data_IF_608963359095
#
_entry.id   IF_608963359095
#
_cell.length_a   1.000
_cell.length_b   1.000
_cell.length_c   1.000
_cell.angle_alpha   90.00
_cell.angle_beta   90.00
_cell.angle_gamma   90.00
#
_symmetry.space_group_name_H-M   'P 1'
#
loop_
_entity.id
_entity.type
_entity.pdbx_description
1 polymer ?
#
# COMPACT_ATOMS: atom_id res chain seq x y z
N UNK A 1 11.56 -5.85 37.81
CA UNK A 1 12.10 -5.25 36.79
C UNK A 1 11.55 -5.78 35.75
N UNK A 2 10.66 -5.18 34.48
CA UNK A 2 9.73 -5.59 33.54
C UNK A 2 11.23 -6.23 32.70
N UNK A 3 10.81 -7.41 31.83
CA UNK A 3 11.55 -7.37 30.28
C UNK A 3 11.13 -6.35 29.79
N UNK A 4 12.01 -5.74 28.75
CA UNK A 4 12.04 -5.06 27.68
C UNK A 4 11.02 -6.13 26.72
N UNK A 5 10.41 -6.05 26.06
CA UNK A 5 9.72 -7.17 25.30
C UNK A 5 10.30 -7.64 23.81
N UNK A 6 11.43 -8.67 24.05
CA UNK A 6 12.33 -9.18 23.59
C UNK A 6 11.64 -9.19 22.17
N UNK A 7 12.56 -8.28 21.05
CA UNK A 7 12.61 -9.20 19.78
C UNK A 7 11.78 -10.50 19.65
N UNK A 8 10.66 -10.67 18.84
CA UNK A 8 10.41 -11.97 18.19
C UNK A 8 11.07 -12.93 17.72
N UNK A 9 12.47 -12.71 17.63
CA UNK A 9 13.66 -14.05 17.16
C UNK A 9 14.45 -13.96 18.03
N UNK A 10 14.90 -15.39 18.03
CA UNK A 10 15.79 -15.75 19.16
C UNK A 10 16.91 -15.17 18.67
N UNK A 11 17.79 -15.00 19.86
CA UNK A 11 19.28 -14.54 19.80
C UNK A 11 20.11 -15.68 18.81
N UNK A 12 19.49 -17.20 18.69
CA UNK A 12 20.14 -18.09 18.00
C UNK A 12 19.74 -18.21 16.57
N UNK A 13 18.71 -17.45 16.23
CA UNK A 13 18.03 -17.34 14.60
C UNK A 13 18.85 -17.62 13.79
N UNK A 14 19.08 -18.74 12.81
CA UNK A 14 20.48 -18.82 11.86
C UNK A 14 19.93 -17.66 10.70
N UNK A 15 18.75 -17.30 10.89
CA UNK A 15 18.49 -16.27 9.41
C UNK A 15 18.51 -14.73 10.61
N UNK A 16 18.99 -14.24 11.63
CA UNK A 16 19.09 -13.31 12.27
C UNK A 16 19.25 -11.95 11.33
N UNK A 17 20.48 -12.16 10.56
CA UNK A 17 21.07 -11.55 9.79
C UNK A 17 20.49 -10.86 8.82
N UNK A 18 19.64 -11.70 8.31
CA UNK A 18 18.98 -11.52 6.89
C UNK A 18 17.57 -11.09 7.31
N UNK A 19 16.90 -11.26 8.21
CA UNK A 19 16.09 -10.84 9.39
C UNK A 19 16.01 -9.07 9.28
N UNK A 20 17.28 -8.72 10.03
CA UNK A 20 18.19 -7.46 10.00
C UNK A 20 17.94 -6.57 9.41
N UNK A 21 18.68 -7.62 8.04
CA UNK A 21 19.07 -6.39 6.86
C UNK A 21 17.15 -6.31 5.85
N UNK A 22 16.27 -7.08 6.08
CA UNK A 22 15.34 -6.44 5.97
C UNK A 22 13.89 -5.36 6.70
N UNK A 23 14.36 -5.67 8.39
CA UNK A 23 13.92 -4.77 8.97
C UNK A 23 14.16 -3.39 8.68
N UNK A 24 15.87 -3.29 8.09
CA UNK A 24 16.38 -1.94 7.84
C UNK A 24 16.45 -1.33 6.68
N UNK A 25 15.86 -2.40 5.65
CA UNK A 25 15.00 -1.95 4.43
C UNK A 25 14.02 -1.61 4.34
N UNK A 26 12.94 -1.88 5.33
CA UNK A 26 11.45 -1.71 5.40
C UNK A 26 11.32 -0.27 6.27
N UNK A 27 12.54 -0.02 6.87
CA UNK A 27 12.68 1.26 8.00
C UNK A 27 12.83 2.40 6.92
N UNK A 28 13.40 2.11 6.09
CA UNK A 28 14.19 3.22 4.99
C UNK A 28 12.99 3.59 4.26
N UNK A 29 12.14 2.60 4.10
CA UNK A 29 10.90 2.87 3.27
C UNK A 29 9.60 3.67 3.97
N UNK A 30 9.88 3.77 5.48
CA UNK A 30 8.67 4.13 6.24
C UNK A 30 8.57 5.77 5.85
N UNK A 31 7.36 5.98 5.13
CA UNK A 31 7.08 7.74 4.98
C UNK A 31 7.09 8.88 6.02
N UNK A 32 7.45 9.70 6.06
CA UNK A 32 8.01 10.70 7.07
C UNK A 32 6.42 11.40 7.62
N UNK A 33 5.62 11.38 6.54
CA UNK A 33 3.86 12.15 7.12
C UNK A 33 3.49 11.01 7.03
N UNK A 34 2.51 10.54 8.10
CA UNK A 34 1.65 9.90 8.62
C UNK A 34 0.24 9.58 8.70
N UNK A 35 -0.24 10.69 8.91
CA UNK A 35 -1.07 11.22 8.85
C UNK A 35 -1.91 12.37 7.57
N UNK A 36 -3.32 11.97 6.88
CA UNK A 36 -3.67 12.84 5.96
C UNK A 36 -3.56 13.94 6.61
N UNK A 37 -3.97 15.11 5.33
CA UNK A 37 -4.14 16.28 5.48
C UNK A 37 -5.42 16.53 4.81
N UNK A 38 -6.29 17.25 6.00
CA UNK A 38 -7.19 17.48 5.79
C UNK A 38 -8.02 19.30 5.45
N UNK A 39 -8.04 19.24 4.30
CA UNK A 39 -8.55 20.65 3.72
C UNK A 39 -9.48 20.63 2.84
N UNK A 40 -10.52 22.16 3.02
CA UNK A 40 -11.05 22.57 2.57
C UNK A 40 -10.77 23.36 1.05
N UNK A 41 -10.72 22.35 0.04
CA UNK A 41 -10.31 22.93 -1.08
C UNK A 41 -11.47 23.64 -2.23
N UNK A 42 -10.77 24.86 -3.00
CA UNK A 42 -11.87 25.47 -3.43
C UNK A 42 -11.67 25.10 -5.34
N UNK A 43 -12.70 25.26 -5.80
CA UNK A 43 -13.22 25.31 -7.57
C UNK A 43 -11.35 25.44 -8.06
N UNK A 44 -11.12 24.87 -8.60
CA UNK A 44 -9.89 25.15 -9.19
C UNK A 44 -8.50 24.15 -10.02
N UNK A 45 -7.65 24.02 -9.56
CA UNK A 45 -6.40 23.41 -10.48
C UNK A 45 -5.48 23.20 -9.16
N UNK A 46 -5.11 22.29 -8.60
CA UNK A 46 -4.00 21.91 -7.67
C UNK A 46 -3.42 21.04 -7.34
N UNK A 47 -2.18 21.71 -7.89
CA UNK A 47 -0.68 20.88 -8.01
C UNK A 47 -0.49 19.82 -6.56
N UNK A 48 -0.98 18.77 -6.63
CA UNK A 48 -0.53 18.11 -5.10
C UNK A 48 1.22 17.15 -5.54
N UNK A 49 1.95 17.53 -4.82
CA UNK A 49 3.13 17.28 -4.35
C UNK A 49 2.94 15.36 -4.46
N UNK A 50 3.69 14.56 -4.91
CA UNK A 50 3.77 13.85 -5.18
C UNK A 50 5.22 12.92 -4.78
N UNK A 51 6.12 13.47 -4.73
CA UNK A 51 7.77 13.36 -4.17
C UNK A 51 8.14 13.25 -2.59
N UNK A 52 6.91 13.95 -2.28
CA UNK A 52 7.31 14.05 -0.64
C UNK A 52 8.18 14.99 0.08
N UNK A 53 9.10 15.65 -1.10
CA UNK A 53 10.27 16.80 -0.58
C UNK A 53 9.30 18.13 -0.35
N UNK A 54 8.32 18.54 -0.72
CA UNK A 54 7.61 19.51 -0.99
C UNK A 54 7.72 20.12 0.79
N UNK A 55 8.25 21.40 0.86
CA UNK A 55 7.90 22.42 1.95
C UNK A 55 6.57 22.61 1.90
N UNK A 56 5.73 23.01 0.90
CA UNK A 56 4.42 23.56 1.20
C UNK A 56 3.69 22.30 0.67
N UNK A 57 3.70 21.23 1.19
CA UNK A 57 3.04 20.02 1.36
C UNK A 57 1.37 20.01 1.75
N UNK A 58 0.51 19.68 1.35
CA UNK A 58 0.25 18.56 0.64
C UNK A 58 0.42 19.11 -1.03
N UNK A 59 0.88 20.33 -1.33
CA UNK A 59 0.80 21.44 -2.52
C UNK A 59 2.40 20.87 -3.34
N UNK A 60 2.42 20.68 -4.12
CA UNK A 60 3.72 21.10 -5.16
C UNK A 60 4.76 22.59 -4.72
N UNK A 61 6.03 22.15 -4.55
CA UNK A 61 6.83 23.87 -4.34
C UNK A 61 7.70 23.36 -5.69
N UNK A 62 8.14 22.82 -6.48
CA UNK A 62 9.21 22.40 -7.18
C UNK A 62 10.23 21.42 -6.69
N UNK A 63 10.38 21.46 -5.00
CA UNK A 63 11.32 20.30 -4.44
C UNK A 63 11.52 19.17 -5.54
N UNK A 64 10.98 18.31 -6.06
CA UNK A 64 10.79 17.22 -7.06
C UNK A 64 11.98 17.57 -8.30
N UNK A 65 12.10 18.82 -8.84
CA UNK A 65 12.81 18.63 -9.73
C UNK A 65 14.40 19.06 -9.16
N UNK A 66 14.29 20.22 -7.85
CA UNK A 66 15.62 20.65 -7.40
C UNK A 66 16.54 19.27 -6.85
N UNK A 67 15.35 18.23 -6.24
CA UNK A 67 16.28 17.38 -5.75
C UNK A 67 16.14 15.98 -6.44
N UNK A 68 16.03 16.41 -7.62
CA UNK A 68 16.00 15.14 -9.11
C UNK A 68 15.62 13.76 -8.55
N UNK A 69 13.84 14.08 -7.92
CA UNK A 69 13.36 12.91 -7.37
C UNK A 69 12.97 11.47 -8.52
N UNK A 70 12.77 11.68 -9.48
CA UNK A 70 12.32 11.28 -10.41
C UNK A 70 10.75 11.22 -10.80
N UNK A 71 10.36 12.19 -9.81
CA UNK A 71 8.56 11.97 -9.52
C UNK A 71 7.93 13.35 -10.19
N UNK A 72 7.34 13.64 -10.93
CA UNK A 72 5.83 14.70 -11.26
C UNK A 72 5.07 14.37 -10.14
N UNK A 73 4.52 16.39 -10.09
CA UNK A 73 2.98 16.31 -8.93
C UNK A 73 1.81 16.33 -10.11
N UNK A 74 1.23 15.67 -8.89
CA UNK A 74 -0.30 15.21 -9.64
C UNK A 74 -1.20 16.51 -9.50
N UNK A 75 -1.97 17.07 -11.01
CA UNK A 75 -2.67 17.66 -11.16
C UNK A 75 -4.02 17.19 -10.73
N UNK A 76 -4.89 18.29 -10.38
CA UNK A 76 -5.80 18.02 -9.49
C UNK A 76 -7.09 18.99 -10.33
N UNK A 77 -8.23 18.22 -10.46
CA UNK A 77 -9.45 19.74 -11.30
C UNK A 77 -10.78 19.72 -10.27
N UNK A 78 -10.93 20.10 -9.18
CA UNK A 78 -11.80 20.21 -8.58
C UNK A 78 -13.04 21.06 -9.55
N UNK A 79 -14.37 20.11 -9.88
CA UNK A 79 -14.95 21.53 -10.36
C UNK A 79 -15.82 22.12 -9.27
N UNK A 80 -15.89 21.72 -8.06
CA UNK A 80 -16.79 22.25 -6.76
C UNK A 80 -15.53 22.31 -5.81
N UNK A 81 -16.23 23.50 -4.41
CA UNK A 81 -15.80 23.93 -3.54
C UNK A 81 -16.07 22.21 -2.38
N UNK A 82 -15.38 21.41 -1.96
CA UNK A 82 -14.80 20.43 -1.64
C UNK A 82 -13.90 19.83 -0.10
N UNK A 83 -14.78 19.34 0.50
CA UNK A 83 -13.29 19.01 1.53
C UNK A 83 -13.19 17.69 1.29
N UNK A 84 -11.27 17.46 0.86
CA UNK A 84 -10.38 16.73 0.73
C UNK A 84 -9.56 15.61 1.51
N UNK A 85 -9.61 14.93 1.76
CA UNK A 85 -7.92 14.54 2.51
C UNK A 85 -7.14 14.04 1.57
N UNK A 86 -6.11 15.19 2.11
CA UNK A 86 -4.84 14.87 0.84
C UNK A 86 -3.64 13.68 1.57
N UNK A 87 -3.26 12.72 0.74
CA UNK A 87 -1.93 12.04 1.29
C UNK A 87 -1.34 12.32 1.49
N UNK A 88 -0.44 12.03 2.85
CA UNK A 88 0.57 12.68 3.13
C UNK A 88 1.79 11.49 3.04
N UNK A 89 1.76 10.27 3.64
CA UNK A 89 2.52 9.03 3.10
C UNK A 89 2.67 8.87 1.50
N UNK A 90 2.56 9.21 0.76
CA UNK A 90 2.70 9.06 -0.46
C UNK A 90 2.71 7.15 -1.21
N UNK A 91 1.98 6.71 -0.45
CA UNK A 91 1.57 4.77 -0.48
C UNK A 91 0.11 5.16 -0.59
N UNK A 92 -0.56 6.19 -0.48
CA UNK A 92 -1.69 5.23 -1.09
C UNK A 92 -2.44 5.02 -2.77
N UNK A 93 -2.90 4.05 -3.14
CA UNK A 93 -3.46 3.70 -4.41
C UNK A 93 -4.03 4.84 -5.12
N UNK A 94 -4.45 5.37 -4.30
CA UNK A 94 -5.96 6.27 -5.36
C UNK A 94 -5.18 7.96 -4.57
N UNK A 95 -3.97 8.04 -5.15
CA UNK A 95 -3.25 9.41 -4.94
C UNK A 95 -3.93 10.00 -6.02
N UNK A 96 -4.08 11.42 -5.70
CA UNK A 96 -3.62 12.06 -4.21
C UNK A 96 -4.42 12.02 -2.86
N UNK A 97 -6.02 11.47 -3.09
CA UNK A 97 -6.49 11.34 -2.03
C UNK A 97 -6.01 10.38 -0.93
N UNK A 98 -6.53 10.31 0.35
CA UNK A 98 -6.08 9.40 1.07
C UNK A 98 -6.75 7.96 1.92
N UNK A 99 -6.32 7.13 1.26
CA UNK A 99 -6.77 5.22 1.52
C UNK A 99 -7.24 4.92 2.91
N UNK A 100 -6.15 5.63 3.38
CA UNK A 100 -5.62 4.92 4.85
C UNK A 100 -3.88 4.06 4.74
N UNK A 101 -3.56 3.85 3.24
CA UNK A 101 -2.45 3.19 3.75
C UNK A 101 -1.42 3.52 4.72
N UNK A 102 -1.31 4.41 5.32
CA UNK A 102 -0.60 5.29 6.22
C UNK A 102 -0.58 4.52 7.54
N UNK A 103 -1.72 3.57 7.57
CA UNK A 103 -2.22 2.77 8.98
C UNK A 103 -0.63 1.94 9.50
N UNK A 104 -0.75 0.82 8.13
CA UNK A 104 0.49 0.12 8.52
C UNK A 104 1.62 0.66 8.75
N UNK A 105 2.26 1.57 7.97
CA UNK A 105 3.73 2.68 8.28
C UNK A 105 3.65 3.12 9.87
N UNK A 106 2.31 3.46 10.28
CA UNK A 106 1.86 3.99 11.69
C UNK A 106 2.87 3.00 12.61
N UNK A 107 2.26 1.49 12.14
CA UNK A 107 2.28 0.77 13.31
C UNK A 107 3.65 0.00 13.08
N UNK A 108 4.34 -0.03 11.85
CA UNK A 108 5.72 -0.36 12.03
C UNK A 108 6.60 1.12 12.81
N UNK A 109 6.38 2.14 12.33
CA UNK A 109 7.05 3.06 13.02
C UNK A 109 6.95 3.12 14.84
N UNK A 110 6.09 2.72 14.84
CA UNK A 110 5.42 2.81 16.53
C UNK A 110 6.07 1.24 17.12
N UNK A 111 6.30 0.34 16.75
CA UNK A 111 6.93 -0.93 16.97
C UNK A 111 8.73 -0.65 16.58
N UNK A 112 8.86 0.30 16.43
CA UNK A 112 10.28 0.60 15.89
C UNK A 112 10.74 1.86 17.38
N UNK A 113 10.26 2.60 16.90
CA UNK A 113 10.47 3.84 18.28
C UNK A 113 10.17 3.47 19.23
N UNK A 114 9.09 2.89 19.70
CA UNK A 114 8.08 2.94 21.12
C UNK A 114 8.67 1.31 21.77
N UNK A 115 9.13 0.36 20.94
CA UNK A 115 9.24 -1.14 20.92
C UNK A 115 7.96 -2.26 21.59
N UNK A 116 6.49 -1.28 20.82
CA UNK A 116 5.54 -1.67 20.75
C UNK A 116 5.19 -3.44 20.13
N UNK A 117 5.30 -4.39 21.11
CA UNK A 117 4.77 -5.90 20.57
C UNK A 117 4.02 -5.79 19.62
N UNK A 118 4.18 -5.74 18.20
CA UNK A 118 3.18 -6.33 17.97
C UNK A 118 2.31 -7.58 17.11
N UNK A 119 2.94 -8.84 18.17
CA UNK A 119 2.58 -9.94 17.99
C UNK A 119 0.86 -10.37 17.85
N UNK A 120 -0.15 -9.44 18.34
CA UNK A 120 -1.04 -9.45 18.41
C UNK A 120 -1.74 -8.97 16.69
N UNK A 121 -0.66 -8.20 16.13
CA UNK A 121 -1.25 -7.51 14.77
C UNK A 121 -0.66 -8.36 13.94
N UNK A 122 0.56 -9.44 14.00
CA UNK A 122 1.09 -10.55 13.43
C UNK A 122 -0.29 -11.84 13.33
N UNK A 123 -0.73 -12.26 14.35
CA UNK A 123 -2.13 -12.92 15.00
C UNK A 123 -3.08 -12.44 13.98
N UNK A 124 -3.57 -11.56 13.57
CA UNK A 124 -4.49 -10.97 12.65
C UNK A 124 -4.71 -10.68 11.52
N UNK A 125 -3.34 -10.19 11.20
CA UNK A 125 -2.56 -10.52 9.66
C UNK A 125 -2.45 -12.10 8.88
N UNK A 126 -1.79 -12.80 10.01
CA UNK A 126 -1.96 -14.27 9.99
C UNK A 126 -2.81 -15.10 9.53
N UNK A 127 -4.15 -14.59 9.93
CA UNK A 127 -5.54 -14.56 9.96
C UNK A 127 -6.27 -14.32 8.60
N UNK A 128 -6.05 -13.24 7.94
CA UNK A 128 -6.63 -12.34 7.27
C UNK A 128 -5.77 -12.96 5.60
N UNK A 129 -4.11 -13.47 5.91
CA UNK A 129 -3.39 -14.38 4.43
C UNK A 129 -4.29 -15.37 4.34
N UNK A 130 -4.79 -16.12 5.43
CA UNK A 130 -5.43 -17.49 5.13
C UNK A 130 -6.96 -17.25 4.73
N UNK A 131 -7.35 -15.71 5.19
CA UNK A 131 -8.71 -15.05 4.17
C UNK A 131 -8.86 -15.42 2.82
N UNK A 132 -7.69 -14.79 1.96
CA UNK A 132 -7.13 -14.73 0.80
C UNK A 132 -7.13 -16.00 -0.03
N UNK A 133 -6.67 -16.76 -0.16
CA UNK A 133 -6.08 -18.39 -0.56
C UNK A 133 -7.25 -18.81 -1.17
N UNK A 134 -8.34 -18.98 -0.32
CA UNK A 134 -9.00 -19.68 -0.08
C UNK A 134 -10.30 -19.32 -1.80
N UNK A 135 -10.35 -17.89 -1.53
CA UNK A 135 -11.24 -16.66 -2.56
C UNK A 135 -10.28 -17.25 -3.66
N UNK A 136 -8.78 -16.41 -3.80
CA UNK A 136 -8.07 -16.73 -4.87
C UNK A 136 -7.99 -18.03 -5.30
N UNK A 137 -8.09 -19.24 -4.91
CA UNK A 137 -8.18 -20.36 -5.76
C UNK A 137 -10.06 -20.58 -6.24
N UNK A 138 -11.18 -20.15 -5.74
CA UNK A 138 -12.14 -19.95 -5.81
C UNK A 138 -12.17 -19.69 -7.45
N UNK A 139 -12.21 -17.94 -7.29
CA UNK A 139 -11.80 -17.17 -8.49
C UNK A 139 -10.90 -17.68 -9.69
N UNK A 140 -9.88 -18.94 -9.31
CA UNK A 140 -8.94 -19.31 -10.51
C UNK A 140 -9.86 -20.29 -10.87
N UNK A 141 -10.98 -21.55 -10.20
CA UNK A 141 -11.52 -22.68 -10.44
C UNK A 141 -13.01 -21.80 -10.92
N UNK A 142 -13.45 -20.93 -11.24
CA UNK A 142 -14.33 -20.21 -11.49
C UNK A 142 -13.94 -19.67 -13.00
N UNK A 143 -12.82 -19.23 -13.04
CA UNK A 143 -12.53 -18.39 -14.74
C UNK A 143 -12.07 -19.81 -15.52
N UNK A 144 -11.48 -20.67 -14.75
CA UNK A 144 -11.29 -22.14 -15.48
C UNK A 144 -12.78 -22.83 -16.12
N UNK A 145 -13.69 -22.63 -15.47
CA UNK A 145 -14.89 -23.36 -15.89
C UNK A 145 -15.49 -22.16 -17.07
N UNK A 146 -15.28 -21.14 -16.60
CA UNK A 146 -15.73 -20.49 -17.84
C UNK A 146 -15.71 -20.39 -18.99
N UNK A 147 -13.42 -20.70 -19.32
CA UNK A 147 -13.49 -20.95 -20.32
C UNK A 147 -13.48 -22.34 -21.08
N UNK A 148 -13.57 -22.98 -20.32
CA UNK A 148 -14.28 -24.54 -20.43
C UNK A 148 -15.65 -24.39 -21.19
N UNK A 149 -16.45 -23.60 -20.38
CA UNK A 149 -18.17 -23.68 -21.42
C UNK A 149 -17.76 -22.53 -22.62
N UNK A 150 -17.17 -21.83 -22.31
CA UNK A 150 -16.84 -21.26 -24.16
C UNK A 150 -15.97 -22.34 -25.14
N UNK A 151 -15.03 -22.77 -24.78
CA UNK A 151 -14.36 -23.83 -25.17
C UNK A 151 -15.68 -24.94 -26.16
N UNK A 152 -16.11 -24.95 -25.00
CA UNK A 152 -17.86 -26.03 -25.33
C UNK A 152 -18.66 -25.58 -26.63
N UNK A 153 -18.83 -24.48 -26.23
CA UNK A 153 -19.73 -23.07 -27.13
C UNK A 153 -19.09 -22.79 -28.68
N UNK A 154 -17.77 -22.94 -28.81
CA UNK A 154 -16.89 -22.65 -29.95
C UNK A 154 -17.29 -23.98 -30.90
N UNK A 155 -16.88 -25.45 -30.03
CA UNK A 155 -16.76 -26.43 -30.53
C UNK A 155 -18.12 -26.92 -31.10
N UNK A 156 -19.59 -26.33 -30.38
CA UNK A 156 -20.36 -26.94 -31.01
C UNK A 156 -21.08 -25.83 -32.14
N UNK A 157 -20.36 -24.82 -31.93
CA UNK A 157 -20.67 -23.80 -33.28
C UNK A 157 -20.17 -24.16 -34.40
N UNK A 158 -18.76 -24.45 -34.01
CA UNK A 158 -18.11 -24.80 -35.57
C UNK A 158 -17.48 -26.56 -35.14
N UNK A 159 -18.37 -27.25 -35.19
CA UNK A 159 -17.82 -28.68 -35.50
C UNK A 159 -16.54 -29.38 -36.44
N UNK A 160 -15.49 -29.80 -35.57
CA UNK A 160 -14.40 -30.40 -36.67
C UNK A 160 -15.29 -30.67 -37.69
N UNK A 161 -14.59 -30.47 -39.20
CA UNK A 161 -14.83 -31.54 -40.38
C UNK A 161 -14.27 -32.58 -39.81
N UNK A 162 -15.99 -33.71 -40.31
CA UNK A 162 -15.85 -35.14 -40.51
C UNK A 162 -15.25 -35.06 -42.06
N UNK A 163 -14.17 -36.44 -41.53
CA UNK A 163 -13.50 -36.65 -42.36
C UNK A 163 -14.61 -37.97 -43.45
#
# INVERSE_FOLDING_TARGET
MGRRPGSKYSPDDPDREEIARIRERELREIPKKLAPCIREEKKGTIAYCACGESEKDPYCDGSHARKNTGKQPKIVELKEDRKMAWCMCKKSEIMPSCNGSHAKYRMLKRELEEGLDTSVHDSIQGKNIRMTQSMRDNLKAWRDEQKKLEEEKKNKENPPPSH
#
